data_IF_293839851459
#
_entry.id   IF_293839851459
#
_cell.length_a   1.000
_cell.length_b   1.000
_cell.length_c   1.000
_cell.angle_alpha   90.00
_cell.angle_beta   90.00
_cell.angle_gamma   90.00
#
_symmetry.space_group_name_H-M   'P 1'
#
loop_
_entity.id
_entity.type
_entity.pdbx_description
1 polymer ?
#
# COMPACT_ATOMS: atom_id res chain seq x y z
N UNK A 1 -28.68 -1.92 37.13
CA UNK A 1 -27.18 -2.50 37.53
C UNK A 1 -26.52 -2.03 38.08
N UNK A 2 -25.53 -2.33 39.15
CA UNK A 2 -24.60 -1.69 39.95
C UNK A 2 -23.44 -2.30 39.17
N UNK A 3 -22.76 -1.12 39.51
CA UNK A 3 -21.20 -1.32 38.87
C UNK A 3 -20.38 -1.68 39.87
N UNK A 4 -20.63 -3.09 39.90
CA UNK A 4 -19.11 -3.50 41.16
C UNK A 4 -17.60 -3.02 40.44
N UNK A 5 -16.99 -3.24 41.61
CA UNK A 5 -15.56 -3.49 40.59
C UNK A 5 -14.80 -4.39 39.99
N UNK A 6 -15.46 -5.59 40.23
CA UNK A 6 -15.07 -6.82 39.47
C UNK A 6 -15.74 -6.15 38.70
N UNK A 7 -17.34 -6.54 38.30
CA UNK A 7 -18.10 -6.22 37.09
C UNK A 7 -17.10 -5.01 35.91
N UNK A 8 -16.97 -4.16 36.68
CA UNK A 8 -16.21 -2.79 35.88
C UNK A 8 -14.73 -3.23 35.40
N UNK A 9 -13.83 -4.20 36.24
CA UNK A 9 -12.69 -4.81 35.52
C UNK A 9 -13.27 -5.88 34.19
N UNK A 10 -14.29 -6.48 34.80
CA UNK A 10 -14.37 -7.49 33.63
C UNK A 10 -14.87 -6.53 32.49
N UNK A 11 -15.57 -5.71 32.16
CA UNK A 11 -16.29 -4.99 31.31
C UNK A 11 -14.49 -4.80 30.47
N UNK A 12 -14.13 -3.45 30.99
CA UNK A 12 -13.11 -3.07 30.66
C UNK A 12 -12.16 -3.81 30.09
N UNK A 13 -12.07 -5.29 30.20
CA UNK A 13 -10.85 -6.45 29.61
C UNK A 13 -11.59 -6.63 28.48
N UNK A 14 -12.57 -6.91 28.57
CA UNK A 14 -13.95 -7.79 27.30
C UNK A 14 -13.46 -6.55 26.44
N UNK A 15 -13.96 -5.21 26.65
CA UNK A 15 -13.56 -4.14 26.08
C UNK A 15 -12.32 -4.45 25.76
N UNK A 16 -10.94 -4.51 25.78
CA UNK A 16 -9.86 -4.33 25.45
C UNK A 16 -9.45 -5.40 24.72
N UNK A 17 -9.79 -6.53 24.79
CA UNK A 17 -9.98 -7.96 24.11
C UNK A 17 -10.67 -8.58 22.59
N UNK A 18 -11.99 -7.24 22.86
CA UNK A 18 -12.24 -7.11 21.49
C UNK A 18 -11.69 -6.18 20.56
N UNK A 19 -11.96 -6.18 18.95
CA UNK A 19 -11.50 -5.25 18.22
C UNK A 19 -12.62 -4.49 17.23
N UNK A 20 -12.39 -3.62 16.76
CA UNK A 20 -13.20 -3.21 15.40
C UNK A 20 -14.91 -2.67 15.87
N UNK A 21 -15.27 -3.32 15.32
CA UNK A 21 -16.89 -3.24 15.31
C UNK A 21 -17.47 -4.19 16.15
N UNK A 22 -17.28 -5.23 16.72
CA UNK A 22 -17.33 -6.31 17.74
C UNK A 22 -17.49 -5.53 19.16
N UNK A 23 -16.27 -4.54 19.49
CA UNK A 23 -16.08 -4.22 20.69
C UNK A 23 -16.96 -2.96 21.11
N UNK A 24 -17.33 -2.15 19.91
CA UNK A 24 -18.53 -1.17 19.90
C UNK A 24 -19.94 -1.60 20.47
N UNK A 25 -20.38 -2.96 19.61
CA UNK A 25 -21.59 -3.49 19.37
C UNK A 25 -21.51 -3.97 21.35
N UNK A 26 -20.99 -4.56 21.82
CA UNK A 26 -20.65 -5.14 23.04
C UNK A 26 -20.93 -4.10 24.37
N UNK A 27 -19.67 -2.57 23.85
CA UNK A 27 -20.06 -1.43 24.92
C UNK A 27 -21.38 -1.36 24.18
N UNK A 28 -22.11 -1.30 23.21
CA UNK A 28 -23.41 -0.37 23.47
C UNK A 28 -24.58 -1.10 23.64
N UNK A 29 -24.63 -2.69 24.00
CA UNK A 29 -25.85 -3.44 24.21
C UNK A 29 -25.17 -3.23 26.08
N UNK A 30 -23.92 -3.26 26.68
CA UNK A 30 -23.92 -2.82 28.15
C UNK A 30 -24.97 -1.52 28.14
N UNK A 31 -24.14 -0.38 27.64
CA UNK A 31 -25.02 0.74 27.73
C UNK A 31 -26.24 0.73 27.40
N UNK A 32 -26.69 0.29 26.69
CA UNK A 32 -27.92 -0.01 26.61
C UNK A 32 -29.19 -1.02 27.52
N UNK A 33 -28.29 -1.64 28.55
CA UNK A 33 -28.87 -2.21 29.27
C UNK A 33 -28.65 -1.45 31.00
N UNK A 34 -27.85 -0.71 30.74
CA UNK A 34 -26.88 0.34 31.73
C UNK A 34 -28.57 1.42 31.84
N UNK A 35 -29.30 1.59 30.90
CA UNK A 35 -30.42 2.42 30.80
C UNK A 35 -30.57 3.90 30.56
N UNK A 36 -30.98 4.36 30.90
CA UNK A 36 -31.01 6.45 30.76
C UNK A 36 -29.95 6.75 31.44
N UNK A 37 -28.95 7.53 30.69
CA UNK A 37 -28.00 8.05 31.15
C UNK A 37 -26.53 7.33 30.84
N UNK A 38 -26.66 6.21 30.58
CA UNK A 38 -26.07 5.13 30.89
C UNK A 38 -24.58 5.34 29.78
N UNK A 39 -24.37 6.44 29.11
CA UNK A 39 -23.40 6.80 28.25
C UNK A 39 -22.48 7.35 29.38
N UNK A 40 -23.17 8.30 29.77
CA UNK A 40 -22.15 9.28 30.76
C UNK A 40 -21.51 8.33 32.01
N UNK A 41 -22.46 7.44 32.54
CA UNK A 41 -22.40 6.52 33.46
C UNK A 41 -20.96 5.65 32.94
N UNK A 42 -21.16 5.35 31.64
CA UNK A 42 -19.61 4.16 31.13
C UNK A 42 -18.32 5.05 31.19
N UNK A 43 -18.32 6.09 30.50
CA UNK A 43 -17.35 7.22 30.41
C UNK A 43 -17.10 7.41 31.86
N UNK A 44 -17.98 8.02 33.10
CA UNK A 44 -17.14 7.96 34.66
C UNK A 44 -16.85 7.03 35.19
N UNK A 45 -17.71 5.58 34.99
CA UNK A 45 -17.22 4.49 35.75
C UNK A 45 -15.83 3.47 34.85
N UNK A 46 -15.99 3.35 33.67
CA UNK A 46 -15.53 2.59 32.94
C UNK A 46 -14.21 3.14 31.55
N UNK A 47 -14.39 4.51 31.81
CA UNK A 47 -13.68 5.18 31.09
C UNK A 47 -13.96 4.59 29.31
N UNK A 48 -15.21 4.90 29.30
CA UNK A 48 -15.57 4.98 27.59
C UNK A 48 -15.78 5.58 26.96
N UNK A 49 -15.26 6.04 26.04
CA UNK A 49 -15.49 7.21 24.99
C UNK A 49 -17.07 7.20 24.59
N UNK A 50 -17.52 7.90 24.55
CA UNK A 50 -19.08 8.09 24.19
C UNK A 50 -19.12 8.36 22.61
N UNK A 51 -18.47 8.83 22.23
CA UNK A 51 -18.42 8.73 20.32
C UNK A 51 -18.27 7.54 19.89
N UNK A 52 -17.48 6.66 20.17
CA UNK A 52 -17.46 5.35 20.46
C UNK A 52 -18.64 4.33 20.96
N UNK A 53 -18.99 4.86 21.68
CA UNK A 53 -20.63 4.29 21.91
C UNK A 53 -21.41 4.37 21.45
N UNK A 54 -21.76 5.83 20.78
CA UNK A 54 -22.54 6.32 20.04
C UNK A 54 -22.59 5.46 18.73
N UNK A 55 -21.35 5.65 17.99
CA UNK A 55 -20.78 4.62 16.87
C UNK A 55 -21.49 3.43 17.16
N UNK A 56 -21.26 2.59 18.07
CA UNK A 56 -21.98 1.26 18.13
C UNK A 56 -23.51 0.87 18.32
N UNK A 57 -23.83 2.40 19.77
CA UNK A 57 -25.42 2.56 19.39
C UNK A 57 -26.23 2.47 18.00
N UNK A 58 -25.52 3.39 17.09
CA UNK A 58 -26.19 3.26 15.88
C UNK A 58 -25.57 1.86 14.91
N UNK A 59 -25.04 1.35 15.34
CA UNK A 59 -24.58 -0.08 15.02
C UNK A 59 -25.48 -1.46 15.21
N UNK A 60 -25.86 -1.34 16.56
CA UNK A 60 -26.77 -1.39 17.11
C UNK A 60 -28.29 -1.68 17.03
N UNK A 61 -28.52 -0.58 16.53
CA UNK A 61 -29.85 0.02 16.65
C UNK A 61 -30.85 -0.26 14.66
N UNK A 62 -29.20 -0.12 14.02
CA UNK A 62 -29.41 -0.46 12.83
C UNK A 62 -29.16 -1.45 11.66
N UNK A 63 -28.47 -2.48 12.59
CA UNK A 63 -28.51 -3.54 12.37
C UNK A 63 -27.06 -3.93 11.73
N UNK A 64 -26.60 -2.97 11.00
CA UNK A 64 -25.56 -3.05 10.14
C UNK A 64 -23.95 -2.03 10.76
N UNK A 65 -22.97 -3.18 10.50
CA UNK A 65 -21.55 -2.86 10.88
C UNK A 65 -20.95 -1.31 10.00
N UNK A 66 -20.59 -0.64 11.12
CA UNK A 66 -20.64 1.00 10.28
C UNK A 66 -18.35 0.47 9.99
N UNK A 67 -18.30 0.31 8.54
CA UNK A 67 -16.93 0.48 7.61
C UNK A 67 -16.63 1.58 7.32
N UNK A 68 -15.73 1.73 8.29
CA UNK A 68 -14.70 2.85 7.69
C UNK A 68 -13.79 2.75 6.25
N UNK A 69 -14.89 3.95 5.48
CA UNK A 69 -13.94 4.12 4.09
C UNK A 69 -12.92 4.55 3.98
N UNK A 70 -11.70 4.00 4.41
CA UNK A 70 -9.99 4.08 4.74
C UNK A 70 -9.86 4.23 2.73
N UNK A 71 -10.36 3.44 1.80
CA UNK A 71 -10.06 3.55 1.01
C UNK A 71 -10.21 5.03 -0.03
N UNK A 72 -11.51 5.74 0.36
CA UNK A 72 -12.15 6.61 -0.31
C UNK A 72 -11.24 7.88 0.52
N UNK A 73 -10.73 7.81 1.34
CA UNK A 73 -9.47 9.14 1.75
C UNK A 73 -8.23 8.65 1.05
N UNK A 74 -7.75 9.95 1.10
CA UNK A 74 -6.35 10.13 0.55
C UNK A 74 -5.97 10.96 -0.91
N UNK A 75 -4.66 10.91 -0.87
CA UNK A 75 -4.53 11.26 -2.37
C UNK A 75 -4.26 10.30 -3.48
N UNK A 76 -5.14 10.73 -4.23
CA UNK A 76 -6.11 8.87 -5.71
C UNK A 76 -4.28 9.31 -6.16
N UNK A 77 -4.82 7.89 -6.75
CA UNK A 77 -3.08 7.49 -7.82
C UNK A 77 -3.22 8.18 -8.90
N UNK A 78 -1.88 8.64 -9.50
CA UNK A 78 -1.75 9.01 -10.46
C UNK A 78 -2.45 8.74 -11.91
N UNK A 79 -3.10 7.49 -12.19
CA UNK A 79 -3.94 7.01 -12.96
C UNK A 79 -5.34 7.45 -13.11
N UNK A 80 -5.87 7.43 -11.93
CA UNK A 80 -7.19 8.40 -11.71
C UNK A 80 -7.15 10.02 -11.99
N UNK A 81 -6.21 10.11 -12.22
CA UNK A 81 -5.95 11.98 -12.99
C UNK A 81 -5.64 12.14 -14.35
N UNK A 82 -4.93 10.46 -14.95
CA UNK A 82 -4.29 10.08 -16.01
C UNK A 82 -4.65 9.18 -16.76
N UNK A 83 -5.61 8.71 -16.59
CA UNK A 83 -5.91 7.01 -17.28
C UNK A 83 -5.58 6.57 -18.29
N UNK A 84 -4.91 6.99 -19.00
CA UNK A 84 -3.65 6.74 -19.86
C UNK A 84 -2.24 6.66 -20.20
N UNK A 85 -2.34 6.97 -18.61
CA UNK A 85 -0.56 6.98 -18.10
C UNK A 85 0.12 5.42 -18.12
N UNK A 86 -0.35 4.94 -18.11
CA UNK A 86 0.27 3.14 -17.70
C UNK A 86 0.19 2.49 -18.88
N UNK A 87 -0.73 2.82 -19.98
CA UNK A 87 -0.59 2.52 -21.43
C UNK A 87 0.65 3.11 -22.36
N UNK A 88 0.73 4.72 -21.82
CA UNK A 88 1.92 5.45 -22.83
C UNK A 88 3.08 5.22 -21.92
N UNK A 89 3.02 4.71 -20.90
CA UNK A 89 4.31 4.51 -20.36
C UNK A 89 4.78 2.74 -20.76
N UNK A 90 3.54 1.95 -20.60
CA UNK A 90 3.72 0.35 -21.57
C UNK A 90 4.45 0.65 -22.64
N UNK A 91 3.98 1.67 -23.68
CA UNK A 91 4.14 2.12 -24.98
C UNK A 91 5.63 2.11 -25.30
N UNK A 92 6.34 3.07 -24.44
CA UNK A 92 7.38 3.74 -24.13
C UNK A 92 8.72 2.40 -24.08
N UNK A 93 7.69 1.56 -22.67
CA UNK A 93 9.35 0.62 -22.33
C UNK A 93 9.76 -0.34 -23.05
N UNK A 94 8.24 -1.26 -23.92
CA UNK A 94 7.76 -2.47 -23.95
C UNK A 94 9.34 -2.76 -25.28
N UNK A 95 9.59 -2.00 -26.15
CA UNK A 95 10.60 -2.00 -27.46
C UNK A 95 11.75 -2.04 -26.51
N UNK A 96 12.00 -1.70 -25.56
CA UNK A 96 13.42 -1.24 -24.72
C UNK A 96 13.40 -2.75 -23.50
N UNK A 97 12.52 -3.26 -23.28
CA UNK A 97 12.54 -4.44 -22.01
C UNK A 97 12.65 -5.64 -22.57
N UNK A 98 14.13 -6.58 -21.55
CA UNK A 98 14.16 -7.57 -21.61
C UNK A 98 13.59 -8.45 -20.89
N UNK A 99 13.26 -9.48 -21.11
CA UNK A 99 13.22 -11.37 -20.43
C UNK A 99 14.41 -11.17 -19.19
N UNK A 100 13.67 -12.01 -18.02
CA UNK A 100 15.67 -12.06 -16.88
C UNK A 100 16.53 -12.81 -18.36
N UNK A 101 17.95 -12.71 -18.28
CA UNK A 101 18.37 -13.89 -18.55
C UNK A 101 18.65 -14.99 -18.44
N UNK A 102 18.54 -15.52 -16.97
CA UNK A 102 18.50 -16.47 -16.54
C UNK A 102 17.08 -17.20 -16.41
N UNK A 103 16.28 -16.61 -16.89
CA UNK A 103 14.72 -17.20 -16.59
C UNK A 103 14.10 -17.60 -15.35
N UNK A 104 14.91 -16.66 -14.37
CA UNK A 104 14.58 -17.25 -12.97
C UNK A 104 13.16 -16.09 -12.17
N UNK A 105 12.92 -15.17 -13.18
CA UNK A 105 12.02 -14.22 -13.19
C UNK A 105 11.03 -14.18 -14.15
N UNK A 106 9.94 -13.43 -14.08
CA UNK A 106 9.12 -13.09 -14.77
C UNK A 106 8.93 -11.62 -15.04
N UNK A 107 10.22 -11.20 -14.76
CA UNK A 107 10.57 -9.38 -14.57
C UNK A 107 11.44 -8.82 -15.87
N UNK A 108 10.58 -7.85 -16.10
CA UNK A 108 11.18 -7.35 -17.92
C UNK A 108 12.15 -6.07 -17.00
N UNK A 109 13.65 -5.95 -17.63
CA UNK A 109 14.59 -5.42 -17.57
C UNK A 109 14.46 -4.24 -18.39
N UNK A 110 14.12 -3.01 -18.26
CA UNK A 110 14.44 -1.86 -19.27
C UNK A 110 15.79 -1.14 -19.21
N UNK A 111 16.15 -0.27 -20.35
CA UNK A 111 17.19 0.18 -20.24
C UNK A 111 16.96 1.58 -19.74
N UNK A 112 15.52 2.19 -19.87
CA UNK A 112 15.13 3.60 -19.99
C UNK A 112 15.26 3.59 -18.34
N UNK A 113 15.36 4.72 -17.71
CA UNK A 113 15.52 5.22 -16.25
C UNK A 113 13.90 5.58 -15.96
N UNK A 114 13.60 5.85 -15.00
CA UNK A 114 12.06 6.62 -14.55
C UNK A 114 12.21 8.02 -15.17
N UNK A 115 12.98 9.01 -14.94
CA UNK A 115 13.74 10.44 -15.68
C UNK A 115 13.43 10.40 -16.83
N UNK A 116 14.47 9.37 -17.73
CA UNK A 116 14.17 9.52 -19.01
C UNK A 116 12.81 8.84 -20.08
N UNK A 117 11.95 7.84 -18.72
CA UNK A 117 10.49 7.60 -19.50
C UNK A 117 10.26 8.76 -18.99
N UNK A 118 9.85 10.01 -17.81
CA UNK A 118 8.84 11.25 -17.86
C UNK A 118 9.33 12.72 -19.26
N UNK A 119 11.49 12.29 -19.64
CA UNK A 119 11.14 12.87 -20.89
C UNK A 119 10.06 12.17 -22.27
N UNK A 120 10.32 11.47 -22.32
CA UNK A 120 9.69 10.55 -23.63
C UNK A 120 7.98 10.60 -23.50
N UNK A 121 7.48 10.61 -22.09
CA UNK A 121 6.25 10.97 -22.10
C UNK A 121 5.50 12.07 -22.84
N UNK A 122 6.88 13.30 -22.51
CA UNK A 122 6.58 14.72 -22.80
C UNK A 122 6.80 14.57 -24.55
N UNK A 123 7.60 14.46 -24.75
CA UNK A 123 8.43 13.98 -26.21
C UNK A 123 7.61 13.43 -27.13
N UNK A 124 7.11 12.44 -27.00
CA UNK A 124 6.07 11.84 -27.52
C UNK A 124 4.84 11.66 -27.58
N UNK A 125 4.10 11.53 -26.17
CA UNK A 125 2.88 11.55 -26.20
C UNK A 125 1.94 12.73 -25.33
N UNK A 126 2.84 13.98 -25.31
CA UNK A 126 2.31 15.55 -25.70
C UNK A 126 2.28 15.83 -24.28
N UNK A 127 2.27 14.99 -22.84
CA UNK A 127 1.83 15.71 -21.52
C UNK A 127 2.98 16.79 -21.06
N UNK A 128 2.12 17.36 -20.73
CA UNK A 128 2.84 18.54 -19.50
C UNK A 128 3.65 18.67 -18.59
N UNK A 129 4.65 19.19 -18.05
CA UNK A 129 5.82 18.80 -17.27
C UNK A 129 4.97 19.14 -16.26
N UNK A 130 3.78 19.94 -15.68
CA UNK A 130 3.06 20.46 -14.46
C UNK A 130 2.10 18.72 -13.93
N UNK A 131 1.68 18.41 -15.04
CA UNK A 131 0.81 17.01 -15.42
C UNK A 131 1.23 16.01 -14.67
N UNK A 132 2.86 15.61 -15.10
CA UNK A 132 3.37 14.36 -15.08
C UNK A 132 3.87 14.30 -13.43
N UNK A 133 3.33 13.04 -13.07
CA UNK A 133 4.32 12.72 -11.81
C UNK A 133 5.30 13.23 -11.48
N UNK A 134 6.00 12.83 -10.52
CA UNK A 134 7.77 12.88 -10.14
C UNK A 134 8.33 11.25 -10.95
N UNK A 135 9.63 11.90 -10.86
CA UNK A 135 9.90 10.47 -11.43
C UNK A 135 9.98 9.33 -10.36
N UNK A 136 9.99 9.23 -9.19
CA UNK A 136 9.85 8.50 -8.17
C UNK A 136 8.42 7.50 -8.28
N UNK A 137 7.78 8.87 -8.60
CA UNK A 137 6.12 7.79 -8.47
C UNK A 137 6.00 6.95 -10.31
N UNK A 138 6.60 7.32 -11.15
CA UNK A 138 7.37 6.82 -12.46
C UNK A 138 7.54 5.15 -12.07
N UNK A 139 8.90 5.41 -11.64
CA UNK A 139 9.43 3.96 -10.94
C UNK A 139 9.00 3.03 -9.91
N UNK A 140 7.89 3.78 -9.00
CA UNK A 140 6.95 2.51 -8.39
C UNK A 140 5.69 2.26 -9.70
N UNK A 141 5.61 2.97 -10.50
CA UNK A 141 4.53 2.81 -11.31
C UNK A 141 5.21 1.74 -12.16
N UNK A 142 6.22 1.93 -13.02
CA UNK A 142 7.76 0.96 -13.49
C UNK A 142 7.12 -0.82 -12.81
N UNK A 143 7.75 -0.62 -11.75
CA UNK A 143 7.71 -1.65 -10.78
C UNK A 143 6.63 -2.34 -10.36
N UNK A 144 5.45 -1.56 -9.95
CA UNK A 144 4.40 -2.10 -10.62
C UNK A 144 3.88 -3.14 -12.07
N UNK A 145 3.84 -2.87 -12.72
CA UNK A 145 4.07 -2.83 -14.20
C UNK A 145 4.94 -4.24 -14.75
N UNK A 146 6.09 -4.08 -13.29
CA UNK A 146 6.98 -5.37 -13.78
C UNK A 146 7.98 -5.15 -14.24
N UNK A 147 8.49 -3.73 -14.63
CA UNK A 147 9.44 -3.08 -15.39
C UNK A 147 10.72 -2.78 -14.09
N UNK A 148 11.62 -3.35 -14.37
CA UNK A 148 12.69 -2.78 -13.22
C UNK A 148 14.26 -2.29 -14.21
N UNK A 149 14.77 -1.12 -13.94
CA UNK A 149 16.08 -0.58 -14.55
C UNK A 149 16.93 -1.68 -14.42
N UNK A 150 17.35 -1.89 -15.46
CA UNK A 150 18.77 -2.94 -15.29
C UNK A 150 20.15 -2.11 -15.96
N UNK A 151 21.18 -1.68 -15.28
CA UNK A 151 22.21 -1.82 -16.94
C UNK A 151 22.26 -2.65 -17.57
N UNK A 152 22.73 -2.50 -18.70
CA UNK A 152 23.10 -3.77 -19.68
C UNK A 152 24.60 -3.71 -19.30
N UNK A 153 24.77 -5.44 -18.41
CA UNK A 153 26.35 -5.69 -18.74
C UNK A 153 27.21 -5.25 -20.43
N UNK A 154 27.68 -4.96 -20.84
CA UNK A 154 28.13 -4.67 -22.05
C UNK A 154 29.52 -6.19 -21.77
N UNK A 155 29.76 -6.41 -23.09
CA UNK A 155 30.42 -7.73 -23.53
C UNK A 155 32.10 -7.43 -23.01
N UNK A 156 32.31 -8.46 -21.93
CA UNK A 156 33.11 -8.26 -21.11
C UNK A 156 34.70 -8.56 -22.44
N UNK A 157 35.53 -8.00 -22.81
CA UNK A 157 36.27 -8.36 -24.34
C UNK A 157 37.37 -9.12 -23.44
N UNK A 158 37.30 -10.63 -24.57
CA UNK A 158 38.15 -11.72 -23.92
C UNK A 158 39.65 -11.05 -24.30
N UNK A 159 40.18 -10.88 -22.68
CA UNK A 159 41.77 -10.84 -22.02
C UNK A 159 42.62 -11.46 -23.23
N UNK A 160 43.52 -11.41 -23.80
CA UNK A 160 44.86 -11.87 -24.52
C UNK A 160 45.39 -12.66 -23.55
N UNK A 161 45.14 -13.83 -23.26
CA UNK A 161 46.13 -14.66 -22.51
C UNK A 161 47.33 -14.78 -23.15
N UNK A 162 48.92 -14.70 -22.75
CA UNK A 162 50.28 -15.00 -23.58
C UNK A 162 50.07 -16.77 -23.23
N UNK A 163 50.07 -17.30 -24.76
CA UNK A 163 50.35 -18.65 -25.06
C UNK A 163 51.37 -19.33 -24.06
N UNK A 164 51.99 -20.41 -23.24
CA UNK A 164 52.26 -20.90 -22.61
C UNK A 164 53.68 -21.04 -23.69
N UNK A 165 54.66 -20.37 -23.39
CA UNK A 165 56.01 -20.83 -23.74
C UNK A 165 56.34 -22.15 -24.12
N UNK A 166 57.12 -22.85 -25.23
CA UNK A 166 56.96 -24.51 -24.92
C UNK A 166 58.55 -24.53 -24.27
N UNK A 167 58.89 -25.42 -22.94
CA UNK A 167 59.71 -25.50 -22.50
C UNK A 167 60.64 -26.60 -23.36
N UNK A 168 61.62 -26.38 -24.05
CA UNK A 168 62.89 -27.09 -24.27
C UNK A 168 63.09 -28.57 -23.10
N UNK A 169 62.76 -29.55 -24.05
CA UNK A 169 63.02 -30.41 -22.59
C UNK A 169 64.17 -30.67 -23.32
N UNK A 170 65.89 -31.12 -22.73
CA UNK A 170 66.95 -31.53 -22.85
C UNK A 170 66.90 -33.04 -22.81
#
# INVERSE_FOLDING_TARGET
MELTDSLKSLFVETATTLKGSDRRLFMARTVKNLGPGGQRRAERELGWNRITIRKGMHELDSGFICLDAFSARGRKRAEVHLPQLLDDIRDIVDGQSQNDPQFRSKRLYTRLSAPEVRRQLIAQKGYQDTQLPTPQTITAKLNEMGYFPKKVAKSKPQKKFHKPTRSSTN
#
